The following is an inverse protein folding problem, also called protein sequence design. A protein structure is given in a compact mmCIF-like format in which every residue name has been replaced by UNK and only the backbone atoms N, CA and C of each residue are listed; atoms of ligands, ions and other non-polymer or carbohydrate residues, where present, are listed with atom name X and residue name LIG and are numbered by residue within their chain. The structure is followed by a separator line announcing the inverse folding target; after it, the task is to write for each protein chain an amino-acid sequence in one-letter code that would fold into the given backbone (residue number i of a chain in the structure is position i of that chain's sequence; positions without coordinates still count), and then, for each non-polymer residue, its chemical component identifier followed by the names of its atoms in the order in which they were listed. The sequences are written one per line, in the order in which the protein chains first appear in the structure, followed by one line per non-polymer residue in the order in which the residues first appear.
data_IF_032742490254
#
_entry.id   IF_032742490254
#
_cell.length_a   1.000
_cell.length_b   1.000
_cell.length_c   1.000
_cell.angle_alpha   90.00
_cell.angle_beta   90.00
_cell.angle_gamma   90.00
#
_symmetry.space_group_name_H-M   'P 1'
#
loop_
_entity.id
_entity.type
_entity.pdbx_description
1 polymer ?
#
# COMPACT_ATOMS: atom_id res chain seq x y z
N UNK A 1 61.05 63.49 -13.44
CA UNK A 1 60.01 64.11 -12.54
C UNK A 1 59.25 63.90 -12.74
N UNK A 2 58.59 62.65 -12.06
CA UNK A 2 56.69 62.25 -12.00
C UNK A 2 56.29 61.30 -12.99
N UNK A 3 56.14 60.07 -12.73
CA UNK A 3 55.73 59.41 -11.97
C UNK A 3 53.63 59.37 -12.22
N UNK A 4 53.28 58.28 -13.10
CA UNK A 4 51.58 58.11 -13.05
C UNK A 4 51.38 56.91 -13.61
N UNK A 5 51.55 55.19 -13.02
CA UNK A 5 51.10 54.60 -13.15
C UNK A 5 49.43 54.07 -13.64
N UNK A 6 48.60 53.79 -14.24
CA UNK A 6 47.30 53.14 -14.24
C UNK A 6 47.05 51.97 -15.56
N UNK A 7 47.12 50.76 -14.95
CA UNK A 7 46.03 49.71 -15.02
C UNK A 7 45.99 49.23 -15.85
N UNK A 8 45.80 47.66 -16.40
CA UNK A 8 45.51 46.80 -17.28
C UNK A 8 44.61 46.25 -16.56
N UNK A 9 43.38 46.63 -17.62
CA UNK A 9 42.07 45.91 -17.08
C UNK A 9 42.16 44.91 -18.32
N UNK A 10 42.11 43.63 -18.08
CA UNK A 10 41.63 42.13 -18.74
C UNK A 10 40.63 42.51 -18.09
N UNK A 11 39.59 42.61 -19.15
CA UNK A 11 38.23 42.79 -19.23
C UNK A 11 37.78 41.03 -19.60
N UNK A 12 37.75 40.20 -18.49
CA UNK A 12 37.42 38.71 -19.31
C UNK A 12 36.06 38.73 -19.23
N UNK A 13 35.53 38.52 -20.68
CA UNK A 13 34.65 38.81 -21.46
C UNK A 13 34.15 37.31 -21.21
N UNK A 14 33.27 36.93 -20.05
CA UNK A 14 32.75 35.79 -20.00
C UNK A 14 31.24 36.06 -21.17
N UNK A 15 31.58 35.40 -22.38
CA UNK A 15 30.30 35.50 -23.39
C UNK A 15 29.79 33.93 -22.98
N UNK A 16 28.52 34.09 -21.73
CA UNK A 16 27.43 33.22 -21.59
C UNK A 16 26.61 33.03 -22.65
N UNK A 17 27.04 32.09 -24.19
CA UNK A 17 26.23 31.55 -24.63
C UNK A 17 25.02 30.85 -24.18
N UNK A 18 23.84 31.79 -24.41
CA UNK A 18 22.53 31.33 -24.30
C UNK A 18 22.39 30.23 -25.48
N UNK A 19 22.46 29.08 -25.40
CA UNK A 19 22.40 28.07 -26.44
C UNK A 19 20.98 28.19 -25.75
N UNK A 20 19.70 28.61 -25.86
CA UNK A 20 18.54 27.87 -26.58
C UNK A 20 18.80 26.29 -26.96
N UNK A 21 18.49 26.24 -26.02
CA UNK A 21 18.23 24.58 -25.90
C UNK A 21 16.90 24.71 -26.44
N UNK A 22 15.30 24.54 -27.31
CA UNK A 22 14.65 24.73 -28.05
C UNK A 22 13.97 23.71 -26.90
N UNK A 23 13.39 24.33 -26.09
CA UNK A 23 12.28 23.18 -25.57
C UNK A 23 11.21 22.64 -25.94
N UNK A 24 11.36 22.05 -26.95
CA UNK A 24 10.71 21.45 -27.93
C UNK A 24 9.41 20.53 -26.51
N UNK A 25 8.26 21.14 -26.06
CA UNK A 25 7.19 20.28 -26.11
C UNK A 25 6.92 19.46 -26.73
N UNK A 26 7.11 17.92 -26.65
CA UNK A 26 6.82 17.27 -27.73
C UNK A 26 5.28 17.27 -27.19
N UNK A 27 4.35 17.50 -27.50
CA UNK A 27 2.83 17.43 -27.48
C UNK A 27 2.71 15.33 -27.67
N UNK A 28 3.62 14.76 -26.55
CA UNK A 28 3.20 13.40 -25.69
C UNK A 28 2.22 13.41 -25.25
N UNK A 29 0.79 13.26 -25.84
CA UNK A 29 -0.37 13.12 -25.06
C UNK A 29 -0.08 11.90 -23.78
N UNK A 30 -0.58 12.51 -22.50
CA UNK A 30 -0.08 11.15 -21.67
C UNK A 30 -0.29 10.10 -21.84
N UNK A 31 0.99 9.67 -21.87
CA UNK A 31 0.71 8.01 -22.22
C UNK A 31 -0.17 6.84 -21.16
N UNK A 32 -1.25 6.75 -20.97
CA UNK A 32 -2.43 6.37 -20.28
C UNK A 32 -1.41 4.96 -19.78
N UNK A 33 -0.55 5.35 -18.90
CA UNK A 33 -0.29 4.53 -17.85
C UNK A 33 -1.28 3.25 -17.55
N UNK A 34 -1.35 1.87 -18.07
CA UNK A 34 -2.07 0.84 -18.05
C UNK A 34 -0.98 0.48 -16.97
N UNK A 35 -1.50 0.78 -15.67
CA UNK A 35 -0.77 -0.33 -14.44
C UNK A 35 -1.87 -1.66 -14.07
N UNK A 36 -1.35 -2.89 -14.60
CA UNK A 36 -1.97 -3.76 -15.19
C UNK A 36 -3.51 -4.09 -13.81
N UNK A 37 -4.06 -4.35 -13.78
CA UNK A 37 -5.84 -4.36 -12.86
C UNK A 37 -5.35 -5.25 -12.28
N UNK A 38 -4.72 -5.71 -11.29
CA UNK A 38 -4.86 -6.72 -10.31
C UNK A 38 -6.45 -7.03 -10.19
N UNK A 39 -6.24 -8.96 -10.32
CA UNK A 39 -7.57 -8.96 -10.19
C UNK A 39 -7.78 -9.92 -9.29
N UNK A 40 -8.57 -9.51 -8.20
CA UNK A 40 -9.72 -10.19 -7.23
C UNK A 40 -9.91 -12.24 -7.69
N UNK A 41 -9.09 -12.54 -7.12
CA UNK A 41 -9.48 -14.30 -7.35
C UNK A 41 -9.86 -15.25 -6.07
N UNK A 42 -10.01 -16.31 -6.61
CA UNK A 42 -9.82 -17.09 -5.46
C UNK A 42 -8.66 -17.85 -4.59
N UNK A 43 -8.40 -17.58 -3.57
CA UNK A 43 -6.81 -18.19 -3.36
C UNK A 43 -6.45 -19.43 -4.20
N UNK A 44 -5.38 -19.35 -4.81
CA UNK A 44 -4.57 -20.32 -5.45
C UNK A 44 -3.79 -21.55 -4.50
N UNK A 45 -4.14 -22.79 -5.19
CA UNK A 45 -3.33 -24.07 -4.10
C UNK A 45 -2.39 -23.30 -3.16
N UNK A 46 -1.43 -23.16 -4.12
CA UNK A 46 0.02 -22.80 -3.20
C UNK A 46 -0.08 -21.42 -2.36
N UNK A 47 -1.02 -21.08 -2.33
CA UNK A 47 -1.17 -19.57 -1.19
C UNK A 47 -2.13 -20.24 -0.27
N UNK A 48 -2.90 -21.29 -0.50
CA UNK A 48 -3.95 -22.33 0.38
C UNK A 48 -2.57 -23.01 1.25
N UNK A 49 -1.47 -23.26 0.47
CA UNK A 49 -1.12 -24.33 1.67
C UNK A 49 0.24 -23.89 2.11
N UNK A 50 0.59 -22.51 1.14
CA UNK A 50 1.57 -21.78 2.09
C UNK A 50 1.44 -21.14 3.63
N UNK A 51 0.11 -20.62 3.46
CA UNK A 51 -0.86 -19.83 4.67
C UNK A 51 -1.61 -21.01 5.55
N UNK A 52 -1.46 -22.25 5.14
CA UNK A 52 -2.74 -23.28 6.08
C UNK A 52 -3.76 -22.26 5.79
N UNK A 53 -4.29 -21.67 4.48
CA UNK A 53 -5.90 -21.12 4.60
C UNK A 53 -7.00 -21.58 4.95
N UNK A 54 -7.63 -21.43 6.10
CA UNK A 54 -8.66 -21.96 6.19
C UNK A 54 -9.93 -21.65 4.89
N UNK A 55 -11.44 -22.35 4.82
CA UNK A 55 -12.40 -22.25 3.51
C UNK A 55 -12.57 -21.11 4.14
N UNK A 56 -12.97 -20.54 5.21
CA UNK A 56 -13.45 -19.06 5.19
C UNK A 56 -13.19 -18.16 4.34
N UNK A 57 -11.48 -18.18 4.31
CA UNK A 57 -10.79 -17.48 3.22
C UNK A 57 -11.50 -17.34 1.27
N UNK A 58 -12.17 -16.28 0.81
CA UNK A 58 -12.62 -16.92 -0.46
C UNK A 58 -12.14 -16.15 -1.47
N UNK A 59 -11.75 -14.56 -0.48
CA UNK A 59 -11.06 -13.81 -1.73
C UNK A 59 -9.34 -13.70 -1.36
N UNK A 60 -8.53 -13.52 -2.72
CA UNK A 60 -7.18 -13.01 -2.72
C UNK A 60 -6.68 -12.30 -3.67
N UNK A 61 -5.94 -11.56 -3.27
CA UNK A 61 -5.08 -10.62 -4.19
C UNK A 61 -3.54 -10.45 -3.57
N UNK A 62 -2.80 -10.60 -4.56
CA UNK A 62 -1.23 -10.43 -4.69
C UNK A 62 -0.99 -9.24 -4.69
N UNK A 63 -0.67 -8.36 -3.52
CA UNK A 63 -0.09 -6.98 -3.02
C UNK A 63 1.41 -6.96 -3.00
N UNK A 64 2.28 -7.83 -4.80
CA UNK A 64 3.24 -7.66 -4.75
C UNK A 64 4.29 -8.49 -3.64
N UNK A 65 3.54 -9.70 -3.88
CA UNK A 65 4.21 -10.51 -3.20
C UNK A 65 3.13 -10.76 -1.24
N UNK A 66 2.80 -10.25 -1.02
CA UNK A 66 2.17 -9.75 -0.07
C UNK A 66 0.75 -10.20 -0.55
N UNK A 67 0.33 -11.44 0.46
CA UNK A 67 -1.26 -11.93 0.53
C UNK A 67 -2.35 -11.03 0.85
N UNK A 68 -2.73 -10.76 0.04
CA UNK A 68 -4.20 -9.89 0.76
C UNK A 68 -5.25 -10.97 0.52
N UNK A 69 -5.76 -11.32 1.69
CA UNK A 69 -7.02 -12.00 1.46
C UNK A 69 -8.38 -11.70 2.84
N UNK A 70 -9.43 -12.23 1.91
CA UNK A 70 -10.79 -11.94 2.89
C UNK A 70 -12.03 -13.08 2.64
N UNK A 71 -13.18 -12.86 3.69
CA UNK A 71 -13.91 -14.13 3.55
C UNK A 71 -14.72 -13.51 1.92
N UNK A 72 -15.72 -14.29 1.20
CA UNK A 72 -16.98 -13.59 0.21
C UNK A 72 -17.41 -12.30 0.22
N UNK A 73 -17.90 -11.68 1.45
CA UNK A 73 -18.56 -10.86 1.80
C UNK A 73 -17.83 -9.16 1.44
N UNK A 74 -16.82 -9.68 1.65
CA UNK A 74 -15.68 -8.24 1.24
C UNK A 74 -15.44 -7.71 0.54
N UNK A 75 -15.57 -6.20 -0.32
CA UNK A 75 -15.83 -5.49 -1.47
C UNK A 75 -14.38 -5.96 -1.98
N UNK A 76 -14.22 -5.83 -3.42
CA UNK A 76 -13.17 -6.26 -4.26
C UNK A 76 -12.08 -4.86 -4.04
N UNK A 77 -13.17 -3.53 -3.78
CA UNK A 77 -12.16 -2.39 -3.50
C UNK A 77 -11.45 -2.03 -2.77
N UNK A 78 -12.13 -2.76 -1.25
CA UNK A 78 -11.44 -3.37 -0.36
C UNK A 78 -9.80 -3.90 -0.33
N UNK A 79 -9.95 -5.13 -1.19
CA UNK A 79 -8.44 -5.76 -1.31
C UNK A 79 -7.05 -4.57 -2.21
N UNK A 80 -8.03 -4.03 -3.05
CA UNK A 80 -7.71 -2.82 -4.29
C UNK A 80 -6.76 -1.43 -3.36
N UNK A 81 -7.67 -1.25 -2.25
CA UNK A 81 -6.89 -0.18 -1.58
C UNK A 81 -6.04 -0.76 -0.64
N UNK A 82 -6.38 -2.15 -0.10
CA UNK A 82 -5.08 -2.36 0.80
C UNK A 82 -4.12 -2.57 -0.07
N UNK A 83 -3.99 -3.11 -1.35
CA UNK A 83 -2.64 -3.59 -2.04
C UNK A 83 -2.32 -2.19 -2.66
N UNK A 84 -3.21 -1.02 -2.87
CA UNK A 84 -2.57 0.35 -2.91
C UNK A 84 -1.69 0.82 -1.89
N UNK A 85 -1.95 0.55 -0.94
CA UNK A 85 -1.58 1.43 0.99
C UNK A 85 -0.35 0.58 0.90
N UNK A 86 -0.09 -0.73 0.69
CA UNK A 86 1.13 -1.31 0.77
C UNK A 86 1.74 -1.02 -0.22
N UNK A 87 1.42 -1.04 -1.13
CA UNK A 87 2.42 -0.24 -2.57
C UNK A 87 3.08 1.07 -2.08
N UNK A 88 2.03 1.87 -1.51
CA UNK A 88 2.22 3.10 -1.29
C UNK A 88 3.53 3.34 -0.01
N UNK A 89 2.82 3.01 1.03
CA UNK A 89 3.45 2.92 2.36
C UNK A 89 5.56 2.42 2.20
N UNK A 90 5.05 1.15 1.19
CA UNK A 90 6.55 0.94 0.83
C UNK A 90 7.29 1.37 -0.22
N UNK A 91 6.75 2.01 -0.89
CA UNK A 91 7.29 2.55 -2.53
C UNK A 91 8.43 3.27 -2.68
N UNK A 92 9.66 3.55 -1.38
CA UNK A 92 11.04 3.93 -1.25
C UNK A 92 11.34 3.12 -0.58
N UNK A 93 10.87 1.51 -0.21
CA UNK A 93 11.38 0.73 0.54
C UNK A 93 11.53 -0.66 -0.14
N UNK A 94 11.38 -0.53 -1.66
CA UNK A 94 11.32 -2.56 -1.96
C UNK A 94 12.17 -3.01 -1.51
N UNK A 95 13.16 -2.51 -1.14
CA UNK A 95 13.91 -4.03 -0.16
C UNK A 95 13.24 -4.83 0.94
N UNK A 96 12.49 -3.91 1.63
CA UNK A 96 11.50 -4.31 2.81
C UNK A 96 10.49 -5.18 2.13
N UNK A 97 9.61 -4.51 1.31
CA UNK A 97 8.94 -4.90 0.01
C UNK A 97 9.33 -6.09 0.26
N UNK A 98 10.34 -6.60 -0.79
CA UNK A 98 11.00 -7.85 -0.96
C UNK A 98 11.10 -8.89 0.66
N UNK A 99 11.37 -8.18 1.26
CA UNK A 99 11.77 -9.15 2.88
C UNK A 99 10.27 -9.65 3.48
N UNK A 100 9.16 -8.77 3.36
CA UNK A 100 7.88 -8.91 3.29
C UNK A 100 7.30 -10.21 2.58
N UNK A 101 7.75 -9.97 1.46
CA UNK A 101 6.81 -10.65 0.39
C UNK A 101 7.27 -12.11 0.45
N UNK A 102 8.92 -12.32 1.23
CA UNK A 102 9.61 -13.56 1.90
C UNK A 102 9.05 -14.46 2.70
N UNK A 103 8.60 -13.34 4.18
CA UNK A 103 7.93 -13.86 5.02
C UNK A 103 6.58 -14.27 4.80
N UNK A 104 6.30 -15.12 5.99
CA UNK A 104 5.19 -15.51 5.87
C UNK A 104 4.06 -14.94 6.71
N UNK A 105 3.90 -13.45 5.95
CA UNK A 105 3.11 -12.06 6.96
C UNK A 105 1.80 -12.48 5.34
N UNK A 106 0.65 -11.87 6.09
CA UNK A 106 -0.40 -11.49 5.20
C UNK A 106 -1.21 -10.81 6.00
N UNK A 107 -1.98 -10.01 4.86
CA UNK A 107 -2.98 -9.00 5.63
C UNK A 107 -4.52 -9.98 4.96
N UNK A 108 -5.57 -9.89 6.31
CA UNK A 108 -6.94 -9.74 6.29
C UNK A 108 -7.51 -9.23 6.07
N UNK A 109 -8.36 -8.63 5.11
CA UNK A 109 -9.47 -7.71 5.11
C UNK A 109 -11.03 -8.37 5.73
N UNK A 110 -11.67 -7.22 6.50
CA UNK A 110 -12.70 -7.95 7.62
C UNK A 110 -13.70 -7.19 7.34
N UNK A 111 -14.80 -7.76 6.75
CA UNK A 111 -16.09 -7.18 6.39
C UNK A 111 -16.56 -6.69 7.31
N UNK A 112 -17.20 -5.12 6.58
CA UNK A 112 -17.91 -3.93 7.58
C UNK A 112 -19.18 -5.02 8.48
N UNK A 113 -20.07 -5.93 8.22
CA UNK A 113 -20.87 -6.55 9.24
C UNK A 113 -20.19 -7.45 9.31
N UNK A 114 -18.79 -8.22 9.46
CA UNK A 114 -18.21 -9.41 10.19
C UNK A 114 -17.46 -9.13 11.32
N UNK A 115 -17.67 -9.96 12.47
CA UNK A 115 -16.95 -9.70 13.31
C UNK A 115 -15.61 -10.01 14.02
N UNK A 116 -14.71 -9.70 14.64
CA UNK A 116 -13.64 -9.99 14.58
C UNK A 116 -13.28 -11.81 14.89
N UNK A 117 -14.33 -12.54 15.82
CA UNK A 117 -14.14 -13.77 15.76
C UNK A 117 -14.45 -14.65 15.51
N UNK A 118 -15.19 -14.35 14.40
CA UNK A 118 -15.76 -14.53 13.00
C UNK A 118 -14.20 -15.08 11.70
N UNK A 119 -12.73 -14.34 12.08
CA UNK A 119 -12.07 -14.75 11.38
C UNK A 119 -11.39 -16.10 12.10
N UNK A 120 -11.18 -17.23 11.07
CA UNK A 120 -10.54 -18.40 11.90
C UNK A 120 -9.79 -17.90 12.83
N UNK A 121 -8.61 -17.39 12.78
CA UNK A 121 -7.30 -17.17 13.74
C UNK A 121 -7.23 -16.28 14.84
N UNK A 122 -8.77 -15.86 15.04
CA UNK A 122 -8.83 -14.62 16.41
C UNK A 122 -10.13 -16.38 17.52
N UNK A 123 -9.58 -15.44 18.24
CA UNK A 123 -10.59 -15.98 19.67
C UNK A 123 -11.34 -17.10 19.70
N UNK A 124 -11.05 -18.59 19.00
CA UNK A 124 -11.34 -19.53 18.81
C UNK A 124 -11.86 -20.43 20.50
N UNK A 125 -11.26 -20.12 21.43
CA UNK A 125 -11.36 -20.55 22.51
C UNK A 125 -11.77 -20.06 23.97
N UNK A 126 -12.71 -18.45 23.71
CA UNK A 126 -12.45 -17.91 24.50
C UNK A 126 -13.66 -17.06 23.99
N UNK A 127 -15.00 -17.42 24.45
CA UNK A 127 -16.20 -16.61 23.84
C UNK A 127 -16.67 -14.83 24.53
N UNK A 128 -15.98 -14.82 25.40
CA UNK A 128 -15.73 -13.70 26.49
C UNK A 128 -15.00 -12.78 26.38
N UNK A 129 -13.76 -13.05 25.91
CA UNK A 129 -13.01 -12.02 24.93
C UNK A 129 -13.22 -11.79 23.67
N UNK A 130 -13.83 -13.31 22.77
CA UNK A 130 -14.46 -12.61 21.36
C UNK A 130 -15.00 -11.58 21.55
N UNK A 131 -16.17 -11.14 22.57
CA UNK A 131 -17.10 -10.80 22.64
C UNK A 131 -16.69 -9.44 22.75
N UNK A 132 -15.54 -9.43 23.79
CA UNK A 132 -14.89 -8.07 24.28
C UNK A 132 -14.29 -7.26 22.87
N UNK A 133 -13.64 -8.07 22.13
CA UNK A 133 -12.67 -7.73 20.86
C UNK A 133 -13.68 -7.37 20.21
N UNK A 134 -14.87 -8.08 19.46
CA UNK A 134 -15.91 -7.44 18.37
C UNK A 134 -16.16 -6.28 18.66
N UNK A 135 -15.99 -5.99 20.00
CA UNK A 135 -17.02 -4.21 20.28
C UNK A 135 -15.30 -3.41 20.00
N UNK A 136 -14.26 -3.71 20.03
CA UNK A 136 -13.20 -2.35 20.23
C UNK A 136 -12.09 -2.74 19.05
N UNK A 137 -12.19 -4.00 18.31
CA UNK A 137 -10.77 -3.65 17.29
C UNK A 137 -11.70 -4.18 15.71
N UNK A 138 -10.73 -4.03 14.95
CA UNK A 138 -11.29 -4.23 13.54
C UNK A 138 -9.66 -4.27 12.89
N UNK A 139 -8.98 -4.51 13.59
CA UNK A 139 -7.38 -4.62 12.74
C UNK A 139 -6.23 -5.03 13.84
N UNK A 140 -5.40 -5.75 13.62
CA UNK A 140 -4.29 -6.13 14.65
C UNK A 140 -3.19 -5.99 13.65
N UNK A 141 -2.03 -5.12 13.98
CA UNK A 141 -0.03 -5.49 13.66
C UNK A 141 0.07 -6.44 14.11
N UNK A 142 0.69 -7.46 13.23
CA UNK A 142 1.17 -9.01 13.58
C UNK A 142 2.59 -9.12 12.84
N UNK A 143 3.30 -9.98 13.28
CA UNK A 143 4.42 -10.32 12.18
C UNK A 143 4.36 -11.35 10.89
N UNK A 144 3.20 -12.38 11.70
CA UNK A 144 2.87 -13.63 10.20
C UNK A 144 1.25 -13.29 9.46
N UNK A 145 0.26 -12.36 10.79
CA UNK A 145 -1.17 -12.10 10.67
C UNK A 145 -1.55 -10.27 10.44
N UNK A 146 -1.80 -9.63 9.76
CA UNK A 146 -2.40 -8.48 10.21
C UNK A 146 -3.85 -8.42 9.09
N UNK A 147 -4.51 -7.27 10.07
CA UNK A 147 -5.68 -7.30 9.64
C UNK A 147 -5.99 -6.03 10.00
N UNK A 148 -7.41 -5.86 8.64
CA UNK A 148 -8.32 -3.95 8.65
C UNK A 148 -9.30 -4.14 8.69
N UNK A 149 -10.49 -3.42 8.93
CA UNK A 149 -11.98 -3.25 8.61
C UNK A 149 -11.81 -2.47 7.28
N UNK A 150 -12.36 -2.98 6.50
CA UNK A 150 -13.25 -3.07 5.18
C UNK A 150 -13.96 -1.34 5.21
N UNK A 151 -14.56 -1.12 6.09
CA UNK A 151 -15.57 0.01 6.61
C UNK A 151 -14.55 1.35 6.76
N UNK A 152 -12.83 1.31 7.21
CA UNK A 152 -12.18 1.84 7.61
C UNK A 152 -11.68 2.09 6.19
N UNK A 153 -11.10 1.08 5.34
CA UNK A 153 -10.47 0.95 4.32
C UNK A 153 -10.95 2.07 3.07
N UNK A 154 -13.08 1.60 3.23
CA UNK A 154 -13.49 1.92 2.10
C UNK A 154 -13.98 3.51 2.78
N UNK A 155 -13.84 4.34 3.63
CA UNK A 155 -14.98 5.02 4.74
C UNK A 155 -16.43 4.77 4.72
N UNK A 156 -16.68 3.79 4.79
CA UNK A 156 -18.39 3.19 5.34
C UNK A 156 -18.73 3.64 6.33
N UNK A 157 -20.16 3.97 6.04
CA UNK A 157 -20.72 3.90 7.45
C UNK A 157 -20.40 3.36 8.69
N UNK A 158 -20.27 3.67 9.59
CA UNK A 158 -20.03 2.48 11.02
C UNK A 158 -18.83 2.79 11.28
N UNK A 159 -17.68 3.36 10.52
CA UNK A 159 -16.32 3.21 11.02
C UNK A 159 -15.93 4.25 11.91
N UNK A 160 -15.41 2.93 13.12
CA UNK A 160 -15.22 4.11 14.10
C UNK A 160 -13.71 5.23 14.27
N UNK A 161 -13.03 4.74 13.13
CA UNK A 161 -11.97 5.77 13.24
C UNK A 161 -12.55 6.94 11.90
N UNK A 162 -13.66 6.89 11.54
CA UNK A 162 -14.02 8.27 10.51
C UNK A 162 -13.04 9.15 10.15
N UNK A 163 -12.85 9.77 9.14
CA UNK A 163 -11.85 11.01 8.77
C UNK A 163 -10.21 10.50 8.85
N UNK A 164 -10.29 9.18 9.10
CA UNK A 164 -8.66 8.78 8.80
C UNK A 164 -8.42 7.48 8.51
N UNK A 165 -7.50 6.91 8.38
CA UNK A 165 -7.42 5.39 7.72
C UNK A 165 -6.10 4.91 8.06
N UNK A 166 -6.45 4.13 9.28
CA UNK A 166 -5.51 3.56 10.37
C UNK A 166 -4.77 2.08 9.82
N UNK A 167 -4.61 1.55 8.59
CA UNK A 167 -4.33 0.45 7.97
C UNK A 167 -2.77 1.01 7.55
#
# INVERSE_FOLDING_TARGET
MIKGTTLCFFGLWVSISLFQVPLGATDSKPEKIEIPKKTVIAPPESVVQRYRLDPFYKKYLDADGIAVTSSENVADEALYETAYLIGHVLQNRPDILELMSRSNTRVIVIGADEEVSEIPEYYKADPQEAARQNRRVRGYGGHRLVSCGEENLLNLSGDRYRGENIF
#
